data_IF_233818475281
#
_entry.id   IF_233818475281
#
_cell.length_a   1.000
_cell.length_b   1.000
_cell.length_c   1.000
_cell.angle_alpha   90.00
_cell.angle_beta   90.00
_cell.angle_gamma   90.00
#
_symmetry.space_group_name_H-M   'P 1'
#
loop_
_entity.id
_entity.type
_entity.pdbx_description
1 polymer ?
#
# COMPACT_ATOMS: atom_id res chain seq x y z
N UNK A 1 -26.13 59.98 15.31
CA UNK A 1 -25.22 60.87 15.69
C UNK A 1 -25.03 60.16 17.27
N UNK A 2 -23.73 60.01 17.93
CA UNK A 2 -23.33 59.89 19.50
C UNK A 2 -23.25 61.67 19.87
N UNK A 3 -22.91 62.09 20.67
CA UNK A 3 -22.20 62.26 21.98
C UNK A 3 -22.58 61.06 23.19
N UNK A 4 -20.98 60.09 23.61
CA UNK A 4 -20.37 60.02 24.74
C UNK A 4 -20.54 59.90 26.04
N UNK A 5 -19.16 59.40 26.82
CA UNK A 5 -19.45 59.23 27.98
C UNK A 5 -18.72 60.45 29.05
N UNK A 6 -18.27 59.64 30.80
CA UNK A 6 -17.88 59.76 31.02
C UNK A 6 -18.42 59.49 32.40
N UNK A 7 -18.71 59.09 33.96
CA UNK A 7 -17.18 58.35 34.46
C UNK A 7 -17.59 58.51 36.05
N UNK A 8 -17.35 57.55 36.59
CA UNK A 8 -17.14 56.94 38.13
C UNK A 8 -17.05 55.24 38.47
N UNK A 9 -16.42 55.10 39.10
CA UNK A 9 -15.07 55.43 40.24
C UNK A 9 -15.96 55.08 41.47
N UNK A 10 -15.47 54.04 42.58
CA UNK A 10 -15.85 54.19 43.70
C UNK A 10 -15.24 52.92 44.33
N UNK A 11 -15.02 52.50 45.70
CA UNK A 11 -14.20 51.94 46.82
C UNK A 11 -14.53 50.68 47.43
N UNK A 12 -13.60 49.64 47.91
CA UNK A 12 -12.93 48.86 48.40
C UNK A 12 -13.74 48.92 49.77
N UNK A 13 -14.06 47.94 50.95
CA UNK A 13 -12.96 46.35 50.74
C UNK A 13 -13.08 45.33 51.70
N UNK A 14 -13.01 43.66 51.89
CA UNK A 14 -12.00 43.38 53.04
C UNK A 14 -13.60 43.27 54.40
N UNK A 15 -13.53 42.36 54.85
CA UNK A 15 -12.80 41.16 55.21
C UNK A 15 -13.87 39.79 55.76
N UNK A 16 -13.74 38.37 56.26
CA UNK A 16 -12.71 37.82 56.32
C UNK A 16 -13.45 36.04 56.70
N UNK A 17 -12.52 34.82 56.93
CA UNK A 17 -12.55 33.70 57.45
C UNK A 17 -13.24 32.46 56.97
N UNK A 18 -13.18 31.23 57.41
CA UNK A 18 -13.39 30.07 57.25
C UNK A 18 -13.66 29.49 58.77
N UNK A 19 -14.25 28.15 58.65
CA UNK A 19 -13.31 27.07 58.78
C UNK A 19 -13.83 25.54 57.87
N UNK A 20 -13.48 24.22 57.91
CA UNK A 20 -13.13 23.32 57.10
C UNK A 20 -13.81 22.15 57.42
N UNK A 21 -14.37 20.64 56.57
CA UNK A 21 -14.48 20.03 56.95
C UNK A 21 -14.81 18.72 55.49
N UNK A 22 -13.87 17.71 55.91
CA UNK A 22 -13.65 16.82 54.45
C UNK A 22 -14.71 15.79 54.64
N UNK A 23 -15.09 14.97 53.62
CA UNK A 23 -14.69 13.41 53.66
C UNK A 23 -14.58 12.42 51.98
N UNK A 24 -13.65 11.85 52.29
CA UNK A 24 -13.81 10.25 51.35
C UNK A 24 -12.81 10.12 50.09
N UNK A 25 -12.24 9.04 50.00
CA UNK A 25 -11.17 8.55 49.19
C UNK A 25 -12.48 7.24 48.76
N UNK A 26 -11.78 6.49 47.12
CA UNK A 26 -12.51 5.72 46.50
C UNK A 26 -11.45 4.92 46.27
N UNK A 27 -11.09 3.32 46.07
CA UNK A 27 -9.81 2.41 46.03
C UNK A 27 -9.85 2.16 44.81
N UNK A 28 -8.84 1.62 44.69
CA UNK A 28 -8.16 1.08 43.58
C UNK A 28 -8.31 -0.65 43.13
N UNK A 29 -8.24 -1.02 42.12
CA UNK A 29 -8.91 -2.40 41.58
C UNK A 29 -7.71 -2.87 40.54
N UNK A 30 -7.01 -4.28 40.35
CA UNK A 30 -6.21 -4.72 39.65
C UNK A 30 -6.83 -5.47 38.62
N UNK A 31 -5.55 -6.60 38.08
CA UNK A 31 -6.11 -6.93 36.67
C UNK A 31 -5.57 -6.48 35.56
N UNK A 32 -4.80 -6.65 34.60
CA UNK A 32 -4.25 -6.77 33.03
C UNK A 32 -4.48 -8.27 32.70
N UNK A 33 -4.71 -8.45 31.03
CA UNK A 33 -4.67 -9.67 30.61
C UNK A 33 -5.80 -10.77 29.64
N UNK A 34 -5.98 -9.83 29.19
CA UNK A 34 -6.85 -10.44 27.87
C UNK A 34 -6.97 -10.60 26.63
N UNK A 35 -6.68 -10.98 25.42
CA UNK A 35 -7.00 -10.61 24.32
C UNK A 35 -8.13 -10.30 23.48
N UNK A 36 -7.93 -9.21 22.94
CA UNK A 36 -9.27 -8.67 22.03
C UNK A 36 -9.77 -9.64 20.79
N UNK A 37 -10.64 -10.47 21.62
CA UNK A 37 -11.22 -10.98 19.94
C UNK A 37 -12.77 -10.09 20.12
N UNK A 38 -12.30 -9.27 19.03
CA UNK A 38 -13.63 -8.58 18.58
C UNK A 38 -15.05 -9.51 17.97
N UNK A 39 -15.74 -9.83 18.99
CA UNK A 39 -16.91 -10.28 18.51
C UNK A 39 -18.17 -9.29 18.19
N UNK A 40 -18.27 -9.51 17.50
CA UNK A 40 -19.64 -8.54 16.46
C UNK A 40 -20.94 -9.61 17.04
N UNK A 41 -21.43 -8.85 18.05
CA UNK A 41 -22.69 -9.96 18.47
C UNK A 41 -23.48 -9.26 18.24
N UNK A 42 -24.82 -9.11 17.62
CA UNK A 42 -26.14 -9.14 17.43
C UNK A 42 -26.52 -9.72 16.58
N UNK A 43 -27.75 -9.79 16.03
CA UNK A 43 -28.72 -10.64 17.18
C UNK A 43 -30.10 -11.09 16.86
N UNK A 44 -30.12 -12.53 17.30
CA UNK A 44 -31.57 -13.55 16.63
C UNK A 44 -32.76 -12.47 17.11
N UNK A 45 -33.48 -12.47 15.90
CA UNK A 45 -34.90 -12.08 16.52
C UNK A 45 -36.14 -12.87 15.23
N UNK A 46 -36.71 -13.15 15.98
CA UNK A 46 -37.38 -14.51 14.86
C UNK A 46 -39.37 -12.97 14.65
N UNK A 47 -39.08 -12.41 13.81
CA UNK A 47 -40.91 -12.04 13.40
C UNK A 47 -41.29 -12.44 11.97
N UNK A 48 -42.69 -12.69 11.77
CA UNK A 48 -43.46 -13.40 11.08
C UNK A 48 -43.31 -12.95 9.38
N UNK A 49 -43.20 -13.79 8.30
CA UNK A 49 -43.71 -13.42 6.77
C UNK A 49 -44.49 -12.36 6.56
N UNK A 50 -44.41 -11.85 5.31
CA UNK A 50 -45.35 -10.75 4.78
C UNK A 50 -45.27 -11.01 3.13
N UNK A 51 -46.14 -11.02 2.00
CA UNK A 51 -46.34 -11.48 1.36
C UNK A 51 -45.67 -11.03 0.04
N UNK A 52 -45.93 -11.46 -1.15
CA UNK A 52 -45.05 -11.47 -2.48
C UNK A 52 -45.92 -9.99 -2.95
N UNK A 53 -44.86 -8.76 -3.27
CA UNK A 53 -45.33 -8.25 -4.83
C UNK A 53 -45.26 -6.76 -4.62
N UNK A 54 -44.10 -6.41 -4.78
CA UNK A 54 -43.40 -4.61 -5.49
C UNK A 54 -42.22 -5.00 -5.66
N UNK A 55 -42.31 -3.93 -6.70
CA UNK A 55 -40.60 -3.73 -7.47
C UNK A 55 -40.03 -3.24 -7.18
N UNK A 56 -38.15 -3.03 -7.61
CA UNK A 56 -37.28 -2.03 -6.70
C UNK A 56 -37.16 -0.83 -6.81
N UNK A 57 -37.88 -0.06 -5.69
CA UNK A 57 -37.27 1.38 -5.64
C UNK A 57 -35.82 1.43 -5.26
N UNK A 58 -35.76 2.64 -5.20
CA UNK A 58 -34.28 3.09 -4.97
C UNK A 58 -34.00 3.22 -3.86
N UNK A 59 -32.70 2.51 -3.06
CA UNK A 59 -32.23 2.93 -1.97
C UNK A 59 -31.34 3.68 -2.30
N UNK A 60 -30.96 4.78 -1.35
CA UNK A 60 -30.17 5.86 -1.21
C UNK A 60 -28.94 6.11 -0.90
N UNK A 61 -27.90 6.19 -1.32
CA UNK A 61 -26.62 5.94 -1.20
C UNK A 61 -25.87 7.14 -0.56
N UNK A 62 -26.46 8.11 -0.36
CA UNK A 62 -26.07 9.18 0.35
C UNK A 62 -25.36 9.36 2.13
N UNK A 63 -25.73 8.15 2.84
CA UNK A 63 -25.86 8.53 4.18
C UNK A 63 -24.47 8.11 4.75
N UNK A 64 -23.75 7.17 4.08
CA UNK A 64 -22.18 6.82 4.56
C UNK A 64 -20.81 7.61 4.54
N UNK A 65 -21.21 8.90 3.67
CA UNK A 65 -20.03 9.95 3.22
C UNK A 65 -19.18 10.44 4.20
N UNK A 66 -19.86 10.41 5.42
CA UNK A 66 -19.02 11.31 6.64
C UNK A 66 -18.28 10.17 7.89
N UNK A 67 -18.29 9.08 7.27
CA UNK A 67 -17.14 8.07 7.89
C UNK A 67 -15.76 8.62 7.67
N UNK A 68 -15.27 9.90 7.71
CA UNK A 68 -13.82 9.52 7.57
C UNK A 68 -12.69 8.16 8.30
N UNK A 69 -11.91 7.61 7.36
CA UNK A 69 -10.85 6.25 7.95
C UNK A 69 -10.58 6.75 9.30
N UNK A 70 -10.55 6.25 10.27
CA UNK A 70 -10.13 6.59 11.41
C UNK A 70 -8.75 6.01 11.18
N UNK A 71 -7.63 6.78 10.65
CA UNK A 71 -6.44 6.63 10.97
C UNK A 71 -5.60 6.59 12.14
N UNK A 72 -4.89 5.57 12.29
CA UNK A 72 -4.20 4.80 13.59
C UNK A 72 -3.24 6.21 13.71
N UNK A 73 -2.75 7.35 14.51
CA UNK A 73 -1.72 7.65 14.30
C UNK A 73 -0.43 7.60 15.08
N UNK A 74 0.68 7.88 14.53
CA UNK A 74 1.94 7.98 14.82
C UNK A 74 2.68 6.35 14.81
N UNK A 75 3.61 6.29 13.82
CA UNK A 75 4.94 5.07 14.24
C UNK A 75 5.38 5.60 15.34
N UNK A 76 5.72 5.03 16.45
CA UNK A 76 7.14 5.43 17.29
C UNK A 76 8.24 5.13 16.45
N UNK A 77 9.12 5.96 16.98
CA UNK A 77 10.18 5.98 16.93
C UNK A 77 11.21 4.90 17.77
N UNK A 78 11.76 3.66 17.29
CA UNK A 78 13.17 3.78 17.89
C UNK A 78 13.91 4.58 18.59
N UNK A 79 14.38 4.52 19.99
CA UNK A 79 15.72 5.78 20.58
C UNK A 79 16.68 5.41 19.59
N UNK A 80 17.15 7.01 19.48
CA UNK A 80 18.44 7.29 18.89
C UNK A 80 19.32 6.30 20.15
N UNK A 81 20.39 5.99 19.89
CA UNK A 81 21.54 5.77 20.68
C UNK A 81 22.56 6.17 20.33
N UNK A 82 22.95 7.33 21.08
CA UNK A 82 24.23 8.05 20.82
C UNK A 82 25.16 7.63 21.12
N UNK A 83 26.03 7.65 20.00
CA UNK A 83 27.33 7.03 20.13
C UNK A 83 28.24 8.06 20.28
N UNK A 84 28.95 8.17 21.91
CA UNK A 84 30.09 8.94 21.96
C UNK A 84 31.25 8.27 21.49
N UNK A 85 31.71 9.37 21.06
CA UNK A 85 32.90 9.04 20.02
C UNK A 85 34.06 9.08 21.14
N UNK A 86 35.01 8.58 21.16
CA UNK A 86 36.01 8.74 22.12
C UNK A 86 37.27 8.56 21.12
N UNK A 87 38.27 9.55 21.23
CA UNK A 87 39.41 9.59 20.34
C UNK A 87 40.45 8.89 20.49
N UNK A 88 41.07 8.17 19.47
CA UNK A 88 41.98 7.12 19.68
C UNK A 88 43.07 7.87 18.38
N UNK A 89 44.16 7.71 19.01
CA UNK A 89 45.28 8.86 18.37
C UNK A 89 46.39 8.02 17.80
N UNK A 90 47.47 8.40 16.95
CA UNK A 90 48.83 7.70 16.26
C UNK A 90 48.72 6.22 15.92
N UNK A 91 49.60 5.79 15.17
CA UNK A 91 50.52 6.11 13.94
C UNK A 91 51.42 5.53 13.16
N UNK A 92 51.94 6.44 12.40
CA UNK A 92 52.20 5.42 11.24
C UNK A 92 51.81 3.90 10.39
N UNK A 93 52.52 4.18 9.14
CA UNK A 93 53.74 4.17 8.98
C UNK A 93 53.20 4.62 7.07
N UNK A 94 54.49 5.07 6.21
CA UNK A 94 54.52 5.75 5.12
C UNK A 94 55.41 4.42 4.07
N UNK A 95 55.00 4.94 2.70
CA UNK A 95 55.91 4.57 1.74
C UNK A 95 55.67 5.57 0.59
N UNK A 96 56.75 6.37 -0.15
CA UNK A 96 56.82 6.74 -1.35
C UNK A 96 57.01 5.38 -2.30
N UNK A 97 56.46 5.59 -3.32
CA UNK A 97 56.46 7.02 -3.92
C UNK A 97 57.28 7.31 -5.53
N UNK A 98 56.77 7.94 -6.37
CA UNK A 98 56.91 8.30 -7.81
C UNK A 98 56.44 9.79 -8.45
N UNK A 99 56.86 10.25 -9.23
CA UNK A 99 56.44 11.59 -10.17
C UNK A 99 56.52 12.03 -11.59
N UNK A 100 56.50 12.70 -12.17
CA UNK A 100 55.46 13.32 -12.69
C UNK A 100 55.29 13.55 -14.36
N UNK A 101 54.43 13.54 -15.21
CA UNK A 101 54.63 14.54 -16.54
C UNK A 101 53.79 15.27 -16.92
N UNK A 102 54.29 16.12 -17.88
CA UNK A 102 53.15 17.44 -18.31
C UNK A 102 52.80 16.94 -19.71
N UNK A 103 51.97 17.15 -20.67
CA UNK A 103 51.49 18.91 -20.62
C UNK A 103 50.37 19.16 -21.70
N UNK A 104 49.17 19.86 -21.53
CA UNK A 104 49.13 20.71 -22.86
C UNK A 104 48.15 19.69 -23.94
N UNK A 105 46.79 20.17 -24.66
CA UNK A 105 46.17 21.74 -24.35
C UNK A 105 45.34 21.82 -25.65
N UNK A 106 44.63 21.89 -25.43
CA UNK A 106 43.78 23.41 -26.84
C UNK A 106 41.93 23.12 -26.37
N UNK A 107 41.56 24.68 -27.16
CA UNK A 107 40.40 25.23 -27.06
C UNK A 107 39.59 25.74 -28.25
N UNK A 108 38.04 25.75 -27.64
CA UNK A 108 37.40 26.66 -28.52
C UNK A 108 36.24 25.73 -29.23
N UNK A 109 35.31 26.53 -29.37
CA UNK A 109 34.15 27.20 -28.51
C UNK A 109 33.00 26.86 -28.11
N UNK A 110 31.88 27.12 -27.71
CA UNK A 110 30.76 27.94 -27.35
C UNK A 110 29.50 27.14 -27.88
N UNK A 111 29.02 26.20 -26.73
CA UNK A 111 27.20 26.88 -27.10
C UNK A 111 26.81 26.94 -26.05
N UNK A 112 25.93 27.70 -25.96
CA UNK A 112 24.79 28.57 -24.60
C UNK A 112 24.13 27.54 -23.93
N UNK A 113 24.47 26.87 -22.24
CA UNK A 113 24.14 26.26 -21.77
C UNK A 113 22.46 27.17 -21.50
N UNK A 114 21.30 25.95 -21.53
CA UNK A 114 20.00 25.97 -21.17
C UNK A 114 19.84 25.30 -20.06
N UNK A 115 20.11 25.56 -18.60
CA UNK A 115 20.00 24.80 -17.66
C UNK A 115 19.02 23.79 -17.29
N UNK A 116 19.08 22.67 -17.44
CA UNK A 116 17.76 21.73 -16.50
C UNK A 116 17.91 22.28 -15.49
N UNK A 117 16.25 22.63 -15.18
CA UNK A 117 16.38 22.51 -13.60
C UNK A 117 16.61 21.65 -12.76
N UNK A 118 17.76 21.61 -11.84
CA UNK A 118 17.42 20.71 -10.81
C UNK A 118 16.38 19.39 -10.44
N UNK A 119 15.78 19.01 -10.58
CA UNK A 119 14.69 18.31 -10.44
C UNK A 119 15.79 17.01 -8.94
N UNK A 120 14.84 17.34 -7.82
CA UNK A 120 15.39 15.95 -7.16
C UNK A 120 15.15 14.30 -7.69
N UNK A 121 16.27 14.02 -7.70
CA UNK A 121 16.19 12.58 -7.92
C UNK A 121 14.85 11.22 -7.53
N UNK A 122 14.29 11.18 -8.13
CA UNK A 122 13.31 10.26 -8.00
C UNK A 122 13.36 9.06 -8.26
N UNK A 123 13.92 8.82 -6.79
CA UNK A 123 14.48 7.10 -6.13
C UNK A 123 13.17 6.15 -6.85
N UNK A 124 13.05 5.35 -7.73
CA UNK A 124 11.97 4.65 -7.70
C UNK A 124 12.42 2.44 -7.81
N UNK A 125 12.23 2.36 -6.66
CA UNK A 125 12.54 1.24 -6.09
C UNK A 125 11.30 -0.06 -6.02
N UNK A 126 10.74 -0.59 -6.44
CA UNK A 126 9.15 -1.56 -6.33
C UNK A 126 9.64 -3.13 -6.28
N UNK A 127 8.21 -3.69 -6.48
CA UNK A 127 7.77 -4.95 -5.51
C UNK A 127 7.54 -6.01 -6.30
N UNK A 128 7.32 -7.28 -5.24
CA UNK A 128 6.83 -8.41 -6.26
C UNK A 128 5.49 -8.98 -5.41
N UNK A 129 4.75 -9.16 -6.63
CA UNK A 129 2.86 -10.27 -5.98
C UNK A 129 1.90 -10.79 -6.63
N UNK A 130 1.99 -11.94 -6.25
CA UNK A 130 1.09 -13.09 -6.47
C UNK A 130 -0.82 -12.56 -5.93
N UNK A 131 -1.39 -13.77 -6.42
CA UNK A 131 -2.90 -13.62 -6.55
C UNK A 131 -3.22 -15.22 -7.16
N UNK A 132 -3.96 -15.64 -6.80
CA UNK A 132 -5.11 -16.77 -7.77
C UNK A 132 -6.46 -16.82 -7.46
N UNK A 133 -7.41 -17.18 -7.89
CA UNK A 133 -8.82 -17.65 -8.20
C UNK A 133 -8.60 -19.28 -7.97
N UNK A 134 -9.57 -19.44 -7.46
CA UNK A 134 -9.70 -21.40 -8.21
C UNK A 134 -11.52 -21.19 -7.77
N UNK A 135 -11.79 -22.74 -8.37
CA UNK A 135 -12.84 -23.64 -8.29
C UNK A 135 -12.91 -23.93 -6.68
N UNK A 136 -11.95 -24.12 -6.20
CA UNK A 136 -11.75 -24.77 -4.94
C UNK A 136 -11.10 -24.37 -3.81
N UNK A 137 -10.91 -24.84 -2.51
CA UNK A 137 -10.41 -24.32 -1.39
C UNK A 137 -9.04 -24.80 -1.41
N UNK A 138 -7.99 -23.77 -1.73
CA UNK A 138 -6.63 -24.12 -2.26
C UNK A 138 -5.28 -23.52 -0.87
N UNK A 139 -4.58 -24.91 -0.81
CA UNK A 139 -4.03 -24.30 0.72
C UNK A 139 -3.09 -23.35 0.35
N UNK A 140 -2.75 -21.96 1.02
CA UNK A 140 -1.69 -20.92 0.70
C UNK A 140 -0.61 -20.97 0.82
N UNK A 141 0.13 -22.28 1.61
CA UNK A 141 1.48 -22.15 1.78
C UNK A 141 2.15 -22.57 0.93
N UNK A 142 2.03 -22.76 -0.45
CA UNK A 142 2.80 -22.82 -1.63
C UNK A 142 2.99 -21.00 -1.73
N UNK A 143 1.91 -20.34 -2.07
CA UNK A 143 2.22 -18.87 -2.82
C UNK A 143 2.97 -18.22 -1.57
N UNK A 144 2.47 -18.36 -0.07
CA UNK A 144 3.52 -17.87 1.34
C UNK A 144 4.71 -18.05 0.48
N UNK A 145 5.32 -19.61 0.68
CA UNK A 145 6.95 -19.71 0.63
C UNK A 145 7.10 -19.01 -0.65
N UNK A 146 6.21 -18.47 -2.09
CA UNK A 146 6.60 -18.13 -3.12
C UNK A 146 7.39 -16.40 -2.80
N UNK A 147 6.16 -15.97 -1.72
CA UNK A 147 6.10 -14.64 -1.26
C UNK A 147 7.88 -14.66 -0.76
N UNK A 148 8.14 -15.83 0.47
CA UNK A 148 9.52 -15.63 1.04
C UNK A 148 10.66 -15.62 -0.31
N UNK A 149 10.73 -16.34 -1.21
CA UNK A 149 11.32 -16.59 -2.20
C UNK A 149 11.58 -15.09 -2.89
N UNK A 150 10.49 -14.57 -3.40
CA UNK A 150 10.18 -12.93 -3.59
C UNK A 150 10.78 -12.00 -2.70
N UNK A 151 10.66 -12.10 -1.16
CA UNK A 151 11.46 -11.52 -0.77
C UNK A 151 12.85 -11.66 -0.59
N UNK A 152 13.82 -12.65 -0.58
CA UNK A 152 14.70 -13.03 -0.41
C UNK A 152 15.52 -12.49 -1.87
N UNK A 153 15.04 -12.85 -3.14
CA UNK A 153 16.09 -13.18 -4.26
C UNK A 153 15.05 -12.94 -5.37
N UNK A 154 13.35 -12.39 -5.65
CA UNK A 154 12.75 -11.78 -6.49
C UNK A 154 13.57 -10.71 -7.36
N UNK A 155 13.53 -10.35 -8.49
CA UNK A 155 14.12 -9.77 -9.43
C UNK A 155 14.14 -8.39 -9.23
N UNK A 156 15.37 -7.27 -9.41
CA UNK A 156 14.64 -6.05 -9.35
C UNK A 156 15.12 -5.13 -10.85
N UNK A 157 15.02 -4.11 -10.82
CA UNK A 157 15.68 -3.42 -12.01
C UNK A 157 17.57 -3.48 -12.10
N UNK A 158 18.20 -3.42 -12.78
CA UNK A 158 19.49 -3.77 -12.78
C UNK A 158 19.91 -2.31 -12.32
N UNK A 159 20.84 -2.51 -11.43
CA UNK A 159 21.66 -0.80 -10.77
C UNK A 159 21.03 -0.77 -9.37
N UNK A 160 19.56 -1.50 -9.12
CA UNK A 160 19.22 -1.21 -7.76
C UNK A 160 20.08 -1.93 -6.58
N UNK A 161 19.90 -1.67 -5.40
CA UNK A 161 20.55 -2.09 -4.19
C UNK A 161 19.78 -3.43 -3.59
N UNK A 162 20.76 -4.14 -2.93
CA UNK A 162 19.95 -5.46 -2.33
C UNK A 162 20.49 -5.23 -1.09
N UNK A 163 19.18 -5.00 -0.33
CA UNK A 163 19.28 -4.66 1.09
C UNK A 163 18.98 -5.66 1.94
N UNK A 164 19.40 -5.14 3.15
CA UNK A 164 19.22 -6.60 4.20
C UNK A 164 17.92 -7.00 4.40
N UNK A 165 17.63 -8.10 4.79
CA UNK A 165 16.80 -8.93 4.97
C UNK A 165 15.85 -9.55 2.96
N UNK A 166 16.74 -9.00 2.10
CA UNK A 166 16.99 -9.55 0.85
C UNK A 166 16.33 -8.63 -0.12
N UNK A 167 16.19 -8.82 -1.21
CA UNK A 167 15.64 -8.45 -2.67
C UNK A 167 14.24 -7.19 -2.38
N UNK A 168 13.34 -7.99 -1.55
CA UNK A 168 12.19 -7.00 -1.37
C UNK A 168 11.96 -6.88 -0.37
N UNK A 169 12.64 -6.40 0.83
CA UNK A 169 12.48 -6.69 2.48
C UNK A 169 11.62 -6.04 3.33
N UNK A 170 11.17 -4.52 2.48
CA UNK A 170 10.65 -3.55 3.27
C UNK A 170 8.77 -3.54 3.30
N UNK A 171 8.70 -4.69 3.82
CA UNK A 171 7.21 -5.20 4.55
C UNK A 171 6.57 -6.26 3.34
N UNK A 172 5.74 -7.03 3.66
CA UNK A 172 5.06 -7.53 3.47
C UNK A 172 3.33 -7.65 3.93
N UNK A 173 2.38 -8.35 2.77
CA UNK A 173 1.00 -8.48 3.03
C UNK A 173 0.67 -9.80 2.07
N UNK A 174 -0.59 -10.64 2.80
CA UNK A 174 -1.40 -11.03 2.56
C UNK A 174 -3.06 -11.07 2.79
N UNK A 175 -3.77 -11.15 1.55
CA UNK A 175 -5.33 -11.34 1.54
C UNK A 175 -5.70 -12.74 1.20
N UNK A 176 -6.83 -13.21 1.68
CA UNK A 176 -7.97 -13.85 1.40
C UNK A 176 -9.33 -14.41 1.70
N UNK A 177 -9.88 -14.83 0.74
CA UNK A 177 -11.51 -15.09 1.01
C UNK A 177 -11.61 -15.90 2.56
N UNK A 178 -12.81 -15.52 2.93
CA UNK A 178 -13.49 -16.67 4.27
C UNK A 178 -14.72 -15.52 4.15
N UNK A 179 -15.85 -16.77 3.43
CA UNK A 179 -16.89 -15.90 3.31
C UNK A 179 -16.83 -15.25 2.10
N UNK A 180 -17.69 -13.90 2.46
CA UNK A 180 -17.85 -13.21 1.53
C UNK A 180 -17.08 -11.90 1.60
N UNK A 181 -16.01 -12.00 2.92
CA UNK A 181 -15.33 -10.66 3.35
C UNK A 181 -13.57 -11.17 3.07
N UNK A 182 -12.69 -10.55 2.55
CA UNK A 182 -11.26 -10.53 2.15
C UNK A 182 -10.40 -10.38 3.76
N UNK A 183 -10.08 -11.21 4.44
CA UNK A 183 -8.99 -11.17 5.72
C UNK A 183 -7.92 -10.84 5.15
N UNK A 184 -6.90 -10.20 6.12
CA UNK A 184 -5.71 -9.54 5.88
C UNK A 184 -4.61 -9.52 6.82
N UNK A 185 -3.28 -10.54 6.49
CA UNK A 185 -2.38 -10.23 7.55
C UNK A 185 -1.31 -9.25 6.88
N UNK A 186 -0.73 -8.53 7.34
CA UNK A 186 0.74 -7.45 6.69
C UNK A 186 1.63 -7.25 8.21
N UNK A 187 3.07 -7.21 7.45
CA UNK A 187 3.63 -6.78 8.72
C UNK A 187 5.18 -5.71 7.59
N UNK A 188 5.56 -4.88 8.44
CA UNK A 188 6.37 -3.91 8.12
C UNK A 188 8.29 -4.46 7.65
N UNK A 189 8.54 -5.83 8.33
CA UNK A 189 9.71 -6.80 8.24
C UNK A 189 9.65 -7.09 7.14
N UNK A 190 10.84 -8.07 6.39
CA UNK A 190 11.30 -9.01 5.16
C UNK A 190 10.82 -10.40 5.79
N UNK A 191 9.59 -10.21 4.22
CA UNK A 191 8.70 -11.83 4.09
C UNK A 191 9.38 -13.22 4.37
N UNK A 192 10.54 -13.31 3.92
CA UNK A 192 11.80 -14.02 4.39
C UNK A 192 12.12 -14.67 5.85
N UNK A 193 11.99 -13.83 6.56
CA UNK A 193 12.27 -13.92 8.02
C UNK A 193 11.04 -13.50 9.18
N UNK A 194 9.78 -13.16 8.70
CA UNK A 194 9.04 -13.04 9.73
C UNK A 194 7.99 -14.25 9.93
N UNK A 195 8.35 -14.74 11.63
CA UNK A 195 7.24 -15.97 11.75
C UNK A 195 5.58 -15.48 11.36
N UNK A 196 5.30 -14.56 11.55
CA UNK A 196 4.00 -14.47 11.17
C UNK A 196 3.69 -14.11 9.49
N UNK A 197 4.87 -14.63 8.78
CA UNK A 197 4.22 -15.04 7.51
C UNK A 197 4.29 -16.72 7.44
N UNK A 198 4.94 -17.34 8.18
CA UNK A 198 4.66 -18.90 8.55
C UNK A 198 3.54 -19.32 9.22
N UNK A 199 2.76 -18.36 10.15
CA UNK A 199 1.65 -18.57 11.16
C UNK A 199 0.49 -18.38 10.08
N UNK A 200 0.68 -18.22 9.08
CA UNK A 200 -0.60 -18.12 7.81
C UNK A 200 -1.10 -19.24 7.69
N UNK A 201 -2.11 -19.84 8.52
CA UNK A 201 -2.53 -20.84 7.67
C UNK A 201 -3.53 -20.52 7.69
N UNK A 202 -4.32 -21.09 6.24
CA UNK A 202 -5.74 -20.89 5.53
C UNK A 202 -5.77 -21.55 4.78
N UNK A 203 -7.34 -22.07 3.98
CA UNK A 203 -8.03 -22.68 2.91
C UNK A 203 -7.96 -21.54 1.96
N UNK A 204 -8.50 -21.55 0.53
CA UNK A 204 -9.04 -19.84 0.15
C UNK A 204 -9.18 -20.34 -0.98
N UNK A 205 -10.18 -19.85 -2.11
CA UNK A 205 -10.71 -19.89 -3.35
C UNK A 205 -10.27 -18.26 -4.10
N UNK A 206 -9.49 -17.64 -3.24
CA UNK A 206 -9.13 -16.28 -3.83
C UNK A 206 -8.15 -15.69 -2.57
N UNK A 207 -7.02 -15.33 -3.59
CA UNK A 207 -5.45 -14.69 -2.35
C UNK A 207 -5.06 -13.78 -2.90
N UNK A 208 -4.47 -12.94 -2.65
CA UNK A 208 -3.59 -11.85 -2.73
C UNK A 208 -2.21 -11.88 -2.23
N UNK A 209 -1.44 -11.57 -2.49
CA UNK A 209 0.04 -11.28 -1.72
C UNK A 209 1.37 -10.22 -2.33
N UNK A 210 1.62 -9.26 -1.44
CA UNK A 210 2.92 -8.82 -1.98
C UNK A 210 4.03 -8.47 -0.69
N UNK A 211 5.40 -8.35 -1.29
CA UNK A 211 6.44 -7.89 -0.76
C UNK A 211 6.80 -6.65 -1.26
N UNK A 212 6.87 -5.64 -0.39
CA UNK A 212 7.47 -4.17 -0.79
C UNK A 212 8.95 -4.36 -0.78
N UNK A 213 9.41 -3.37 -1.74
CA UNK A 213 10.74 -2.31 -1.63
C UNK A 213 9.92 -1.41 -1.56
N UNK A 214 10.43 -0.17 -0.62
CA UNK A 214 10.60 0.85 -0.69
C UNK A 214 11.11 1.34 -0.86
N UNK A 215 10.77 2.88 -2.12
CA UNK A 215 11.31 3.93 -2.20
C UNK A 215 11.74 4.54 -1.01
N UNK A 216 10.94 5.31 -0.51
CA UNK A 216 11.53 5.95 0.68
C UNK A 216 11.73 4.97 2.15
N UNK A 217 13.06 4.40 2.65
CA UNK A 217 13.22 3.43 3.95
C UNK A 217 12.24 3.82 5.34
N UNK A 218 11.80 5.15 5.14
CA UNK A 218 11.30 5.61 6.34
C UNK A 218 9.66 5.83 6.37
N UNK A 219 9.29 5.23 5.36
CA UNK A 219 7.51 4.93 5.27
C UNK A 219 7.92 2.73 5.31
N UNK A 220 8.34 2.48 6.03
CA UNK A 220 8.49 0.79 5.93
C UNK A 220 7.51 0.40 7.31
N UNK A 221 6.54 0.40 7.20
CA UNK A 221 5.23 -0.21 8.32
C UNK A 221 3.92 -1.05 7.63
N UNK A 222 3.57 -1.80 8.63
CA UNK A 222 2.71 -2.95 8.56
C UNK A 222 1.70 -2.25 7.52
N UNK A 223 1.01 -0.91 8.00
CA UNK A 223 0.02 0.16 7.11
C UNK A 223 0.60 0.33 5.85
N UNK A 224 1.58 0.94 5.08
CA UNK A 224 2.31 1.04 4.05
C UNK A 224 2.58 -0.04 3.56
N UNK A 225 2.53 -1.28 3.85
CA UNK A 225 2.50 -2.51 2.98
C UNK A 225 1.23 -2.98 2.17
N UNK A 226 1.22 -3.61 0.84
CA UNK A 226 -0.13 -4.32 0.39
C UNK A 226 -0.35 -5.37 0.65
N UNK A 227 -1.74 -5.49 0.55
CA UNK A 227 -2.92 -5.74 0.01
C UNK A 227 -3.61 -3.95 0.66
N UNK A 228 -3.96 -3.28 -0.01
CA UNK A 228 -5.06 -2.22 0.62
C UNK A 228 -6.67 -2.79 0.87
N UNK A 229 -7.62 -2.17 1.30
CA UNK A 229 -8.75 -2.55 1.11
C UNK A 229 -9.99 -1.18 1.25
N UNK A 230 -10.49 -0.96 0.09
CA UNK A 230 -11.46 -0.24 0.91
C UNK A 230 -13.09 -0.84 0.08
N UNK A 231 -14.14 -0.44 0.75
CA UNK A 231 -15.36 -0.43 0.42
C UNK A 231 -16.03 -1.75 -0.48
N UNK A 232 -15.31 -2.91 0.01
CA UNK A 232 -15.58 -4.17 -0.20
C UNK A 232 -14.42 -4.47 -1.62
N UNK A 233 -13.32 -3.50 -1.94
CA UNK A 233 -12.69 -3.65 -3.20
C UNK A 233 -11.12 -3.51 -2.49
N UNK A 234 -10.21 -5.16 -2.59
CA UNK A 234 -8.99 -4.96 -2.09
C UNK A 234 -7.74 -4.94 -3.33
N UNK A 235 -6.90 -4.13 -3.02
CA UNK A 235 -6.07 -4.04 -3.86
C UNK A 235 -4.02 -4.18 -3.77
N UNK A 236 -3.54 -4.60 -4.41
CA UNK A 236 -2.39 -4.96 -4.13
C UNK A 236 -1.29 -4.39 -6.01
N UNK A 237 -0.36 -3.66 -6.01
CA UNK A 237 0.24 -2.55 -6.62
C UNK A 237 1.42 -2.30 -7.02
N UNK A 238 1.82 -3.08 -8.10
CA UNK A 238 3.70 -2.60 -8.36
C UNK A 238 3.49 -1.35 -9.49
N UNK A 239 3.48 -0.72 -8.60
CA UNK A 239 3.46 0.82 -9.46
C UNK A 239 3.69 1.81 -8.93
N UNK A 240 3.52 3.13 -9.06
CA UNK A 240 4.22 4.53 -8.69
C UNK A 240 3.40 5.26 -9.44
N UNK A 241 2.34 6.20 -9.19
CA UNK A 241 1.93 7.65 -9.47
C UNK A 241 2.50 8.87 -9.11
N UNK A 242 2.86 9.75 -10.00
CA UNK A 242 3.80 11.01 -10.05
C UNK A 242 2.70 12.21 -10.08
N UNK A 243 1.92 12.16 -10.60
CA UNK A 243 0.74 13.27 -10.40
C UNK A 243 -0.36 13.42 -9.64
N UNK A 244 -1.20 14.15 -9.07
CA UNK A 244 -2.19 14.14 -7.79
C UNK A 244 -2.08 12.99 -7.26
N UNK A 245 -2.58 11.89 -7.49
CA UNK A 245 -2.56 10.72 -6.91
C UNK A 245 -1.24 10.61 -5.92
N UNK A 246 0.27 10.70 -6.60
CA UNK A 246 0.98 10.55 -5.91
C UNK A 246 1.42 11.92 -5.29
N UNK A 247 1.14 12.70 -5.22
CA UNK A 247 1.23 13.50 -4.18
C UNK A 247 0.13 14.33 -3.14
N UNK A 248 -1.50 13.88 -3.47
CA UNK A 248 -1.84 13.39 -2.27
C UNK A 248 -1.57 12.15 -1.22
N UNK A 249 -1.13 11.41 -1.83
CA UNK A 249 -0.24 10.25 -0.93
C UNK A 249 0.64 10.87 -0.15
N UNK A 250 1.73 11.43 -0.75
CA UNK A 250 2.57 11.86 -0.08
C UNK A 250 2.25 13.06 1.36
N UNK A 251 1.07 14.13 1.00
CA UNK A 251 0.62 14.70 1.87
C UNK A 251 0.39 14.00 2.72
N UNK A 252 -0.55 13.41 2.86
CA UNK A 252 -1.33 12.16 3.55
C UNK A 252 -0.79 11.43 4.28
N UNK A 253 1.07 11.10 3.92
CA UNK A 253 1.58 9.62 4.45
C UNK A 253 1.32 8.83 4.24
N UNK A 254 0.87 8.24 3.24
CA UNK A 254 -0.07 6.48 2.66
C UNK A 254 0.80 6.61 1.08
N UNK A 255 0.37 5.17 0.99
CA UNK A 255 0.96 4.86 -0.64
C UNK A 255 -0.09 5.84 -1.39
N UNK A 256 0.58 6.36 -2.35
CA UNK A 256 -0.42 6.22 -3.58
C UNK A 256 -1.41 5.62 -3.98
N UNK A 257 -1.40 3.90 -3.86
CA UNK A 257 -2.19 3.19 -4.01
C UNK A 257 -3.35 3.26 -2.94
N UNK A 258 -3.16 3.86 -1.82
CA UNK A 258 -4.50 4.32 -1.33
C UNK A 258 -5.09 5.47 -1.85
N UNK A 259 -4.79 6.31 -2.24
CA UNK A 259 -5.32 7.23 -3.25
C UNK A 259 -6.26 7.09 -4.83
N UNK A 260 -5.38 6.03 -5.00
CA UNK A 260 -5.55 5.28 -6.41
C UNK A 260 -7.07 4.24 -5.92
N UNK A 261 -7.00 3.40 -4.63
CA UNK A 261 -8.50 2.35 -4.51
C UNK A 261 -9.14 3.41 -3.77
N UNK A 262 -9.17 4.73 -3.71
CA UNK A 262 -10.48 5.22 -3.11
C UNK A 262 -11.10 6.19 -4.46
N UNK A 263 -10.23 6.39 -5.58
CA UNK A 263 -10.83 6.62 -6.68
C UNK A 263 -11.04 5.91 -7.50
N UNK A 264 -10.24 4.24 -7.75
CA UNK A 264 -11.19 3.11 -7.92
C UNK A 264 -12.51 2.88 -7.57
N UNK A 265 -12.77 2.95 -5.97
CA UNK A 265 -13.92 2.58 -5.63
C UNK A 265 -15.22 3.50 -6.24
N UNK A 266 -14.64 4.54 -6.23
CA UNK A 266 -16.07 6.09 -6.59
C UNK A 266 -16.51 5.43 -7.59
N UNK A 267 -15.21 5.38 -8.88
CA UNK A 267 -15.57 5.43 -9.86
C UNK A 267 -15.64 4.41 -10.86
N UNK A 268 -15.88 3.35 -9.94
CA UNK A 268 -15.99 1.36 -10.65
C UNK A 268 -17.38 1.30 -10.10
N UNK A 269 -18.25 1.93 -10.57
CA UNK A 269 -20.00 1.35 -10.44
C UNK A 269 -20.53 0.26 -10.93
N UNK A 270 -20.35 -0.21 -12.43
CA UNK A 270 -20.27 -1.21 -12.53
C UNK A 270 -19.52 -2.79 -12.43
N UNK A 271 -19.41 -3.04 -11.12
CA UNK A 271 -18.31 -4.38 -10.72
C UNK A 271 -17.88 -5.56 -11.92
N UNK A 272 -18.28 -5.31 -12.63
CA UNK A 272 -17.48 -6.41 -14.28
C UNK A 272 -16.11 -6.07 -14.91
N UNK A 273 -15.75 -7.09 -15.41
CA UNK A 273 -14.49 -6.77 -16.14
C UNK A 273 -14.83 -5.68 -16.83
N UNK A 274 -15.81 -5.45 -17.89
CA UNK A 274 -15.58 -4.45 -18.76
C UNK A 274 -15.71 -2.77 -18.08
N UNK A 275 -16.38 -2.66 -16.50
CA UNK A 275 -16.25 -1.48 -16.09
C UNK A 275 -15.19 -1.33 -15.72
N UNK A 276 -14.67 -2.32 -14.76
CA UNK A 276 -13.23 -1.88 -14.62
C UNK A 276 -12.00 -1.65 -15.55
N UNK A 277 -12.51 -1.87 -16.82
CA UNK A 277 -11.35 -1.46 -17.94
C UNK A 277 -12.36 -0.02 -17.95
N UNK A 278 -12.84 0.25 -18.60
CA UNK A 278 -13.60 1.99 -18.88
C UNK A 278 -13.14 2.36 -17.70
N UNK A 279 -13.31 1.94 -16.73
CA UNK A 279 -12.59 2.99 -15.02
C UNK A 279 -11.56 2.92 -14.88
N UNK A 280 -10.23 2.32 -15.02
CA UNK A 280 -8.85 2.02 -15.15
C UNK A 280 -8.51 2.85 -16.52
N UNK A 281 -9.35 2.60 -17.73
CA UNK A 281 -8.32 3.70 -18.66
C UNK A 281 -8.71 4.63 -18.35
N UNK A 282 -10.71 5.02 -17.67
CA UNK A 282 -10.74 7.00 -17.38
C UNK A 282 -9.69 7.53 -16.26
N UNK A 283 -9.12 6.53 -15.75
CA UNK A 283 -7.88 6.68 -14.43
C UNK A 283 -6.73 6.99 -15.13
N UNK A 284 -5.67 5.89 -15.90
CA UNK A 284 -4.88 6.07 -16.99
C UNK A 284 -5.08 7.30 -17.58
N UNK A 285 -5.87 7.27 -18.29
CA UNK A 285 -5.52 8.81 -19.34
C UNK A 285 -5.38 10.25 -18.71
N UNK A 286 -5.68 10.43 -17.61
CA UNK A 286 -5.43 11.63 -17.16
C UNK A 286 -4.15 11.91 -16.52
N UNK A 287 -3.22 12.20 -17.50
CA UNK A 287 -1.82 12.88 -17.48
C UNK A 287 -1.75 13.50 -16.06
N UNK A 288 -2.32 14.28 -15.80
CA UNK A 288 -2.32 15.67 -14.47
C UNK A 288 -2.48 14.68 -12.84
N UNK A 289 -3.67 13.88 -12.66
CA UNK A 289 -3.77 12.62 -12.04
C UNK A 289 -2.76 11.87 -11.86
N UNK A 290 -2.68 10.80 -13.01
CA UNK A 290 -1.16 9.73 -12.84
C UNK A 290 -0.04 10.33 -12.84
N UNK A 291 0.41 11.38 -13.82
CA UNK A 291 1.60 11.58 -14.28
C UNK A 291 2.33 10.60 -15.17
N UNK A 292 3.56 10.76 -15.04
CA UNK A 292 4.66 9.69 -16.08
C UNK A 292 4.70 8.75 -15.07
N UNK A 293 3.93 8.07 -14.51
CA UNK A 293 3.42 6.94 -13.70
C UNK A 293 4.66 5.46 -14.34
N UNK A 294 5.25 5.18 -13.42
CA UNK A 294 6.70 4.12 -13.07
C UNK A 294 5.73 3.00 -14.32
N UNK A 295 4.76 2.21 -13.65
CA UNK A 295 3.93 1.11 -13.62
C UNK A 295 2.23 1.24 -12.83
N UNK A 296 1.17 0.56 -13.54
CA UNK A 296 0.31 0.27 -12.93
C UNK A 296 0.13 -1.08 -13.10
N UNK A 297 0.92 -1.99 -12.31
CA UNK A 297 0.58 -3.37 -12.37
C UNK A 297 -0.54 -3.57 -11.29
N UNK A 298 -1.61 -4.02 -11.49
CA UNK A 298 -2.86 -3.93 -10.34
C UNK A 298 -2.90 -5.70 -10.24
N UNK A 299 -3.31 -5.90 -8.87
CA UNK A 299 -3.78 -7.49 -8.47
C UNK A 299 -5.45 -6.93 -7.09
N UNK A 300 -6.57 -7.09 -7.94
CA UNK A 300 -7.58 -6.70 -7.53
C UNK A 300 -8.67 -7.74 -7.31
N UNK A 301 -9.55 -8.01 -5.68
CA UNK A 301 -10.59 -8.46 -5.48
C UNK A 301 -11.63 -7.69 -5.30
N UNK A 302 -12.74 -7.94 -5.65
CA UNK A 302 -13.83 -7.41 -5.56
C UNK A 302 -15.31 -8.60 -5.44
N UNK A 303 -15.65 -8.81 -4.24
CA UNK A 303 -16.72 -10.11 -4.22
C UNK A 303 -16.35 -11.42 -4.33
N UNK A 304 -16.91 -12.02 -5.33
CA UNK A 304 -16.59 -13.34 -6.04
C UNK A 304 -15.33 -13.05 -6.55
N UNK A 305 -15.08 -11.69 -7.38
CA UNK A 305 -13.88 -11.94 -8.74
C UNK A 305 -12.92 -11.67 -8.32
N UNK A 306 -11.64 -11.34 -8.81
CA UNK A 306 -10.20 -11.41 -9.17
C UNK A 306 -9.77 -10.91 -10.61
N UNK A 307 -9.10 -9.66 -10.46
CA UNK A 307 -8.52 -9.30 -11.92
C UNK A 307 -7.09 -8.85 -11.58
N UNK A 308 -6.38 -9.05 -12.69
CA UNK A 308 -5.03 -9.03 -12.71
C UNK A 308 -4.88 -8.07 -13.75
N UNK A 309 -3.82 -6.60 -13.86
CA UNK A 309 -3.40 -5.80 -15.15
C UNK A 309 -1.98 -5.48 -14.82
N UNK A 310 -1.60 -5.81 -16.14
CA UNK A 310 0.06 -5.70 -16.45
C UNK A 310 -0.16 -4.16 -17.35
N UNK A 311 0.65 -3.21 -16.73
CA UNK A 311 0.87 -1.57 -17.49
C UNK A 311 2.11 -1.28 -16.75
N UNK A 312 2.64 -1.13 -17.65
CA UNK A 312 4.01 0.14 -17.72
C UNK A 312 3.94 1.12 -19.08
N UNK A 313 5.58 2.76 -18.53
CA UNK A 313 5.62 3.26 -19.34
C UNK A 313 7.38 3.00 -19.26
N UNK A 314 7.79 2.08 -18.55
CA UNK A 314 9.53 2.09 -18.62
C UNK A 314 9.83 0.91 -17.79
N UNK A 315 11.08 0.06 -17.96
CA UNK A 315 11.65 -1.19 -17.03
C UNK A 315 10.28 -2.39 -17.49
N UNK A 316 9.45 -2.64 -18.88
CA UNK A 316 9.20 -3.49 -18.71
C UNK A 316 9.32 -5.15 -18.49
N UNK A 317 10.71 -5.21 -18.78
CA UNK A 317 11.49 -6.91 -18.00
C UNK A 317 11.68 -6.90 -16.67
N UNK A 318 11.03 -5.57 -16.39
CA UNK A 318 11.26 -5.47 -14.29
C UNK A 318 9.90 -5.64 -14.05
N UNK A 319 8.65 -5.01 -14.58
CA UNK A 319 7.07 -5.12 -14.70
C UNK A 319 6.23 -5.89 -14.76
N UNK A 320 7.43 -7.74 -15.19
CA UNK A 320 6.45 -8.56 -15.35
C UNK A 320 5.14 -8.57 -14.56
N UNK A 321 4.19 -9.88 -15.44
CA UNK A 321 2.99 -10.22 -14.71
C UNK A 321 2.82 -11.29 -15.19
N UNK A 322 2.84 -12.47 -14.92
CA UNK A 322 3.14 -13.86 -15.56
C UNK A 322 1.21 -14.35 -15.53
N UNK A 323 0.66 -15.03 -15.88
CA UNK A 323 -0.75 -16.02 -16.08
C UNK A 323 0.06 -17.36 -15.78
N UNK A 324 -1.17 -18.28 -15.22
CA UNK A 324 -1.11 -19.62 -15.57
C UNK A 324 -2.25 -19.93 -15.24
N UNK A 325 -3.45 -20.98 -16.02
CA UNK A 325 -4.54 -21.57 -15.67
C UNK A 325 -4.69 -22.64 -15.76
N UNK A 326 -5.16 -23.51 -14.86
CA UNK A 326 -4.83 -24.98 -15.31
C UNK A 326 -6.38 -25.82 -14.30
N UNK A 327 -7.27 -26.35 -14.75
CA UNK A 327 -8.34 -27.71 -13.87
C UNK A 327 -9.40 -26.22 -13.22
N UNK A 328 -9.53 -25.33 -13.25
CA UNK A 328 -10.37 -24.36 -12.09
C UNK A 328 -9.42 -23.62 -11.62
N UNK A 329 -8.00 -23.65 -11.60
CA UNK A 329 -7.07 -22.40 -10.79
C UNK A 329 -6.71 -21.40 -11.89
N UNK A 330 -6.57 -20.51 -11.78
CA UNK A 330 -5.95 -19.25 -12.66
C UNK A 330 -5.51 -18.69 -11.36
N UNK A 331 -3.87 -18.26 -11.68
CA UNK A 331 -2.39 -17.72 -10.46
C UNK A 331 -2.12 -16.45 -11.33
N UNK A 332 -1.74 -15.27 -11.33
CA UNK A 332 -1.20 -13.90 -11.29
C UNK A 332 -0.16 -14.06 -11.07
N UNK A 333 1.07 -13.46 -10.90
CA UNK A 333 2.49 -13.92 -10.01
C UNK A 333 3.27 -12.56 -11.52
N UNK A 334 4.12 -12.31 -10.41
CA UNK A 334 5.08 -10.82 -11.29
C UNK A 334 6.12 -11.72 -11.99
N UNK A 335 6.18 -12.75 -11.16
CA UNK A 335 7.39 -13.96 -12.07
C UNK A 335 6.72 -15.35 -11.87
N UNK A 336 6.78 -16.77 -12.82
CA UNK A 336 6.76 -17.92 -12.65
C UNK A 336 6.90 -18.41 -11.12
N UNK A 337 5.89 -19.03 -10.23
CA UNK A 337 6.58 -19.85 -9.53
C UNK A 337 7.02 -21.41 -9.65
N UNK A 338 7.15 -21.75 -10.87
CA UNK A 338 7.22 -22.72 -11.46
C UNK A 338 8.13 -23.12 -12.21
N UNK A 339 9.01 -24.14 -12.77
CA UNK A 339 9.42 -24.10 -14.55
C UNK A 339 8.49 -24.25 -15.27
N UNK A 340 7.43 -24.28 -14.94
CA UNK A 340 6.00 -25.15 -16.19
C UNK A 340 6.12 -24.29 -17.22
N UNK A 341 5.64 -24.57 -18.43
CA UNK A 341 5.78 -24.14 -19.45
C UNK A 341 4.73 -23.51 -19.88
N UNK A 342 3.11 -23.61 -18.91
CA UNK A 342 2.09 -22.95 -19.06
C UNK A 342 2.24 -21.35 -18.45
N UNK A 343 3.45 -20.63 -17.95
CA UNK A 343 3.69 -19.39 -17.44
C UNK A 343 3.20 -18.33 -18.67
N UNK A 344 2.41 -18.33 -18.81
CA UNK A 344 2.55 -16.58 -20.05
C UNK A 344 2.23 -15.16 -19.37
N UNK A 345 3.44 -14.75 -19.93
CA UNK A 345 3.69 -13.40 -19.58
C UNK A 345 2.45 -12.47 -20.25
N UNK A 346 1.35 -11.86 -19.49
CA UNK A 346 0.60 -10.67 -19.69
C UNK A 346 1.13 -9.49 -21.02
N UNK A 347 0.54 -9.54 -21.99
CA UNK A 347 0.96 -8.31 -22.42
C UNK A 347 0.60 -6.77 -21.80
N UNK A 348 1.22 -5.99 -22.42
CA UNK A 348 1.33 -4.52 -21.85
C UNK A 348 -0.34 -4.24 -22.03
N UNK A 349 -0.47 -3.49 -20.67
CA UNK A 349 -2.44 -3.25 -21.06
C UNK A 349 -3.22 -4.38 -21.30
N UNK A 350 -3.16 -5.69 -20.31
CA UNK A 350 -3.85 -6.63 -20.68
C UNK A 350 -4.34 -7.19 -19.27
N UNK A 351 -5.87 -6.63 -19.03
CA UNK A 351 -6.38 -6.67 -17.78
C UNK A 351 -7.16 -8.07 -17.71
N UNK A 352 -7.51 -8.92 -17.00
CA UNK A 352 -7.69 -10.16 -17.43
C UNK A 352 -8.87 -10.74 -15.71
N UNK A 353 -9.95 -11.10 -16.01
CA UNK A 353 -10.91 -11.41 -15.28
C UNK A 353 -10.61 -13.45 -14.64
N UNK A 354 -9.88 -13.35 -13.44
CA UNK A 354 -9.29 -14.73 -13.32
C UNK A 354 -10.11 -15.51 -12.46
N UNK A 355 -11.31 -15.39 -12.60
CA UNK A 355 -12.43 -15.73 -11.63
C UNK A 355 -13.10 -17.24 -12.03
N UNK A 356 -13.28 -17.28 -13.37
CA UNK A 356 -14.15 -17.88 -14.09
C UNK A 356 -13.53 -19.11 -14.95
N UNK A 357 -12.37 -19.76 -14.61
CA UNK A 357 -12.29 -21.22 -14.75
C UNK A 357 -11.13 -20.64 -16.22
N UNK A 358 -11.88 -20.31 -17.15
CA UNK A 358 -10.80 -19.76 -18.15
C UNK A 358 -11.03 -18.47 -18.17
N UNK A 359 -9.27 -17.68 -17.91
CA UNK A 359 -9.48 -16.06 -17.61
C UNK A 359 -9.73 -15.37 -18.74
N UNK A 360 -10.31 -14.48 -18.86
CA UNK A 360 -11.49 -13.39 -20.16
C UNK A 360 -10.16 -12.23 -19.75
N UNK A 361 -8.88 -12.20 -20.97
CA UNK A 361 -8.54 -10.79 -20.95
C UNK A 361 -9.56 -9.86 -22.05
N UNK A 362 -9.07 -8.64 -21.62
CA UNK A 362 -9.77 -7.56 -22.21
C UNK A 362 -7.96 -6.32 -22.62
N UNK A 363 -8.12 -5.82 -23.80
CA UNK A 363 -6.87 -4.55 -23.90
C UNK A 363 -7.38 -3.42 -23.29
N UNK A 364 -6.52 -2.97 -22.43
CA UNK A 364 -6.67 -1.26 -22.45
C UNK A 364 -5.83 -0.45 -22.50
N UNK A 365 -5.92 -0.23 -23.83
CA UNK A 365 -5.60 1.37 -25.22
C UNK A 365 -6.08 2.36 -24.22
N UNK A 366 -4.56 3.05 -24.03
CA UNK A 366 -4.93 4.60 -23.85
C UNK A 366 -4.79 5.55 -25.06
N UNK A 367 -5.14 6.44 -25.08
CA UNK A 367 -5.05 7.47 -25.95
C UNK A 367 -3.59 7.82 -25.56
N UNK A 368 -2.92 8.49 -26.58
CA UNK A 368 -1.44 8.77 -26.85
C UNK A 368 -1.17 10.18 -26.48
#
# INVERSE_FOLDING_TARGET
MMPLRLFAVGPKRETAAKPMKNPRVAPASPWAGVPIVVKTAFGSALISAFPPGMGPGLINYKLYRNQRLAVPQICDRPPRREFTICPASADLLALDGCRPGQRMGSRHPGLRGVSPGAGSGYHVNMCRMIAFASAEAQDVATYLAALARFCESGNLVAGWERRPGGNHPNGWGVAWRVGDEMRMVKSGKPAATDPLLSDVHARTDRFLGHVRYASNPETVCAANSHPFQALGVTLAHNGTFYGKIGAEGEARKVSDTVVFLELLEDRWVNRSLAGLSETIRGILSDRELVGEYSAANLLIAAGDRMFALRRYQRNGDYYTLYLKSAEGLTVAASQPLDSDPGWRLLADGELVDLSQGAPRSVPLTLPG
#
